data_IF_613939091291
#
_entry.id   IF_613939091291
#
_cell.length_a   1.000
_cell.length_b   1.000
_cell.length_c   1.000
_cell.angle_alpha   90.00
_cell.angle_beta   90.00
_cell.angle_gamma   90.00
#
_symmetry.space_group_name_H-M   'P 1'
#
loop_
_entity.id
_entity.type
_entity.pdbx_description
1 polymer ?
#
# COMPACT_ATOMS: atom_id res chain seq x y z
N UNK A 1 -4.82 8.76 0.33
CA UNK A 1 -4.03 8.11 1.74
C UNK A 1 -4.69 7.49 2.57
N UNK A 2 -6.30 6.88 3.27
CA UNK A 2 -6.67 6.52 3.96
C UNK A 2 -6.71 5.29 3.67
N UNK A 3 -6.92 4.45 2.42
CA UNK A 3 -7.42 3.30 2.05
C UNK A 3 -5.84 2.44 2.64
N UNK A 4 -4.47 2.78 2.50
CA UNK A 4 -3.46 1.72 2.65
C UNK A 4 -3.51 1.80 4.76
N UNK A 5 -3.82 2.44 5.25
CA UNK A 5 -4.12 2.31 6.73
C UNK A 5 -5.43 1.24 6.84
N UNK A 6 -6.34 1.25 5.90
CA UNK A 6 -7.53 -0.08 5.62
C UNK A 6 -6.58 -0.95 5.60
N UNK A 7 -6.09 -1.02 4.31
CA UNK A 7 -4.70 -2.23 3.73
C UNK A 7 -4.37 -3.38 5.67
N UNK A 8 -3.54 -2.13 6.08
CA UNK A 8 -2.81 -2.57 7.19
C UNK A 8 -3.67 -2.75 8.01
N UNK A 9 -4.64 -2.32 8.83
CA UNK A 9 -5.77 -2.49 9.66
C UNK A 9 -6.84 -3.99 9.33
N UNK A 10 -6.62 -4.20 7.97
CA UNK A 10 -7.63 -5.56 7.82
C UNK A 10 -6.62 -6.90 7.81
N UNK A 11 -5.29 -6.70 7.32
CA UNK A 11 -4.59 -7.28 7.39
C UNK A 11 -3.64 -7.37 8.73
N UNK A 12 -4.17 -6.74 10.11
CA UNK A 12 -3.47 -6.58 10.98
C UNK A 12 -3.90 -8.50 11.59
N UNK A 13 -2.96 -9.14 12.24
CA UNK A 13 -3.13 -10.62 13.17
C UNK A 13 -4.93 -10.43 14.25
N UNK A 14 -4.89 -8.92 15.09
CA UNK A 14 -6.07 -8.98 15.43
C UNK A 14 -7.17 -8.86 15.03
N UNK A 15 -7.25 -8.25 13.83
CA UNK A 15 -8.35 -8.16 12.95
C UNK A 15 -8.90 -9.29 12.46
N UNK A 16 -7.65 -10.57 11.86
CA UNK A 16 -7.31 -11.70 11.00
C UNK A 16 -8.27 -12.60 12.04
N UNK A 17 -7.78 -12.80 13.71
CA UNK A 17 -8.22 -13.71 14.54
C UNK A 17 -9.59 -13.36 14.95
N UNK A 18 -10.60 -11.91 14.35
CA UNK A 18 -11.47 -11.47 15.02
C UNK A 18 -12.68 -12.64 14.78
N UNK A 19 -13.25 -13.50 15.05
CA UNK A 19 -14.55 -14.10 15.06
C UNK A 19 -15.73 -13.31 13.97
N UNK A 20 -15.45 -12.11 13.88
CA UNK A 20 -16.66 -11.57 13.10
C UNK A 20 -15.84 -11.37 11.85
N UNK A 21 -14.74 -11.47 11.36
CA UNK A 21 -13.99 -11.15 10.12
C UNK A 21 -13.53 -12.38 9.82
N UNK A 22 -13.45 -13.62 10.33
CA UNK A 22 -12.83 -14.54 10.33
C UNK A 22 -13.16 -15.53 8.87
N UNK A 23 -14.09 -15.98 8.54
CA UNK A 23 -15.15 -16.56 7.36
C UNK A 23 -14.78 -15.22 6.26
N UNK A 24 -15.20 -14.61 6.14
CA UNK A 24 -14.56 -13.67 5.29
C UNK A 24 -13.31 -13.42 4.92
N UNK A 25 -12.69 -13.72 5.72
CA UNK A 25 -11.29 -12.78 5.46
C UNK A 25 -10.04 -14.96 4.66
N UNK A 26 -10.69 -16.07 5.18
CA UNK A 26 -10.46 -16.80 5.05
C UNK A 26 -10.80 -17.78 4.06
N UNK A 27 -12.05 -17.31 3.06
CA UNK A 27 -12.80 -17.11 1.78
C UNK A 27 -11.83 -16.25 0.76
N UNK A 28 -11.37 -15.03 1.56
CA UNK A 28 -10.83 -14.18 0.49
C UNK A 28 -9.44 -14.68 0.37
N UNK A 29 -8.67 -14.97 1.57
CA UNK A 29 -7.66 -15.81 0.93
C UNK A 29 -7.08 -17.02 0.62
N UNK A 30 -8.54 -17.90 0.26
CA UNK A 30 -8.72 -18.86 -0.74
C UNK A 30 -8.86 -18.80 -2.16
N UNK A 31 -9.62 -17.83 -2.10
CA UNK A 31 -9.91 -17.40 -3.54
C UNK A 31 -8.44 -16.67 -4.25
N UNK A 32 -7.76 -15.84 -3.71
CA UNK A 32 -6.42 -15.41 -3.82
C UNK A 32 -5.14 -16.53 -4.55
N UNK A 33 -5.45 -17.81 -3.49
CA UNK A 33 -4.42 -18.81 -3.78
C UNK A 33 -5.21 -19.27 -5.24
N UNK A 34 -6.61 -19.69 -5.01
CA UNK A 34 -6.74 -20.26 -6.29
C UNK A 34 -6.95 -19.40 -7.58
N UNK A 35 -7.29 -18.36 -7.21
CA UNK A 35 -7.64 -17.09 -8.84
C UNK A 35 -5.99 -16.47 -9.13
N UNK A 36 -5.01 -15.95 -7.95
CA UNK A 36 -4.21 -15.28 -7.74
C UNK A 36 -3.24 -15.26 -9.04
N UNK A 37 -2.86 -16.15 -9.71
CA UNK A 37 -1.93 -16.52 -10.62
C UNK A 37 -3.12 -16.48 -12.09
N UNK A 38 -4.35 -17.03 -11.88
CA UNK A 38 -4.80 -16.81 -13.48
C UNK A 38 -4.80 -15.34 -13.97
N UNK A 39 -5.26 -15.59 -15.54
CA UNK A 39 -4.91 -14.41 -16.13
C UNK A 39 -6.15 -14.76 -17.38
N UNK A 40 -6.78 -13.24 -17.40
CA UNK A 40 -7.40 -13.02 -18.68
C UNK A 40 -6.49 -13.24 -20.00
N UNK A 41 -7.12 -13.47 -21.02
CA UNK A 41 -6.07 -13.54 -22.73
C UNK A 41 -5.94 -12.00 -23.02
N UNK A 42 -6.13 -11.57 -21.73
CA UNK A 42 -5.35 -9.81 -22.23
C UNK A 42 -4.21 -9.69 -21.49
N UNK A 43 -3.70 -10.58 -20.83
CA UNK A 43 -2.02 -10.87 -19.89
C UNK A 43 -2.63 -10.52 -18.56
N UNK A 44 -3.79 -9.27 -17.98
CA UNK A 44 -4.31 -8.68 -17.01
C UNK A 44 -4.37 -9.91 -15.97
N UNK A 45 -3.93 -9.98 -14.85
CA UNK A 45 -4.50 -10.90 -12.87
C UNK A 45 -6.60 -11.05 -13.30
N UNK A 46 -6.87 -11.66 -13.62
CA UNK A 46 -8.29 -12.12 -12.75
C UNK A 46 -8.55 -11.59 -11.88
N UNK A 47 -7.58 -11.89 -10.65
CA UNK A 47 -7.59 -11.84 -9.33
C UNK A 47 -6.35 -10.79 -9.13
N UNK A 48 -6.74 -9.34 -8.85
CA UNK A 48 -5.65 -8.52 -9.24
C UNK A 48 -5.21 -8.35 -7.44
N UNK A 49 -3.72 -7.81 -6.91
CA UNK A 49 -2.97 -7.87 -6.22
C UNK A 49 -3.76 -7.19 -5.01
N UNK A 50 -4.76 -6.27 -5.44
CA UNK A 50 -5.32 -5.13 -4.23
C UNK A 50 -6.80 -5.30 -3.95
N UNK A 51 -7.04 -6.50 -3.92
CA UNK A 51 -8.60 -7.50 -3.74
C UNK A 51 -8.53 -7.32 -2.25
N UNK A 52 -9.18 -6.72 -1.38
CA UNK A 52 -9.19 -7.16 0.02
C UNK A 52 -10.34 -7.78 0.20
N UNK A 53 -11.11 -8.49 0.15
CA UNK A 53 -12.75 -8.96 0.01
C UNK A 53 -12.82 -9.51 -1.33
N UNK A 54 -13.08 -10.98 -1.16
CA UNK A 54 -14.07 -11.51 -2.45
C UNK A 54 -14.88 -12.17 -1.48
N UNK A 55 -15.41 -13.04 -2.51
CA UNK A 55 -16.57 -13.87 -2.42
C UNK A 55 -16.93 -15.08 -3.90
N UNK A 56 -17.55 -16.15 -3.55
CA UNK A 56 -18.19 -17.04 -4.09
C UNK A 56 -19.52 -17.61 -3.82
N UNK A 57 -20.40 -17.15 -4.55
CA UNK A 57 -21.97 -17.71 -5.06
C UNK A 57 -22.21 -19.60 -4.78
N UNK A 58 -23.11 -19.76 -4.67
CA UNK A 58 -23.89 -21.06 -4.50
C UNK A 58 -23.30 -21.11 -6.38
N UNK A 59 -23.90 -20.71 -7.36
CA UNK A 59 -23.23 -20.59 -8.91
C UNK A 59 -22.31 -20.91 -9.09
N UNK A 60 -21.04 -19.89 -7.97
CA UNK A 60 -19.81 -20.30 -8.56
C UNK A 60 -19.25 -19.31 -8.79
N UNK A 61 -19.78 -17.73 -8.92
CA UNK A 61 -19.45 -16.22 -9.51
C UNK A 61 -18.62 -15.46 -8.04
N UNK A 62 -17.85 -15.08 -9.09
CA UNK A 62 -16.91 -14.42 -8.00
C UNK A 62 -17.17 -12.89 -8.05
N UNK A 63 -17.35 -12.66 -6.67
CA UNK A 63 -17.79 -11.13 -6.79
C UNK A 63 -17.00 -10.24 -5.38
N UNK A 64 -15.84 -9.39 -6.17
CA UNK A 64 -14.78 -8.95 -5.29
C UNK A 64 -14.40 -7.25 -4.62
N UNK A 65 -14.00 -6.83 -3.83
CA UNK A 65 -13.97 -5.43 -3.69
C UNK A 65 -11.82 -5.46 -3.94
N UNK A 66 -11.64 -4.44 -4.45
CA UNK A 66 -10.29 -3.51 -4.34
C UNK A 66 -10.10 -2.47 -3.94
N UNK A 67 -8.53 -2.58 -3.22
CA UNK A 67 -8.40 -0.96 -3.00
C UNK A 67 -8.19 -0.04 -4.04
N UNK A 68 -8.66 0.79 -4.30
CA UNK A 68 -8.63 2.17 -4.88
C UNK A 68 -7.32 2.66 -5.25
N UNK A 69 -6.77 3.36 -5.67
CA UNK A 69 -5.83 4.15 -5.87
C UNK A 69 -4.45 3.46 -5.97
N UNK A 70 -4.34 2.34 -6.52
CA UNK A 70 -3.24 1.31 -6.76
C UNK A 70 -1.79 2.00 -7.25
N UNK A 71 -1.77 3.13 -8.28
CA UNK A 71 -0.77 3.93 -8.67
C UNK A 71 0.01 4.59 -7.13
N UNK A 72 -0.99 5.54 -6.54
CA UNK A 72 -0.35 6.40 -5.46
C UNK A 72 -0.03 4.96 -4.13
N UNK A 73 -1.03 3.90 -3.95
CA UNK A 73 -0.46 3.07 -3.14
C UNK A 73 1.29 2.39 -3.29
N UNK A 74 1.52 2.19 -4.99
CA UNK A 74 2.88 2.04 -5.57
C UNK A 74 3.83 2.46 -5.23
N UNK A 75 3.75 4.04 -5.21
CA UNK A 75 4.44 5.26 -5.39
C UNK A 75 4.75 4.77 -3.87
N UNK A 76 3.97 5.20 -2.52
CA UNK A 76 3.94 5.72 -1.41
C UNK A 76 4.63 4.38 -0.94
N UNK A 77 4.21 2.69 -0.95
CA UNK A 77 4.86 2.01 -1.19
C UNK A 77 6.44 1.73 -1.69
N UNK A 78 7.30 1.98 -2.79
CA UNK A 78 8.33 2.16 -2.91
C UNK A 78 9.28 3.52 -2.58
N UNK A 79 8.86 4.53 -2.20
CA UNK A 79 9.21 5.73 -1.05
C UNK A 79 9.71 5.09 0.21
N UNK A 80 8.84 4.17 0.61
CA UNK A 80 8.81 3.40 2.10
C UNK A 80 9.85 2.64 2.19
N UNK A 81 10.14 1.62 0.77
CA UNK A 81 11.00 0.78 1.19
C UNK A 81 12.37 1.51 0.84
N UNK A 82 12.58 2.34 -0.26
CA UNK A 82 14.28 3.30 -0.35
C UNK A 82 14.32 3.86 0.97
N UNK A 83 13.30 4.26 1.58
CA UNK A 83 13.68 5.22 2.79
C UNK A 83 13.82 4.16 3.86
N UNK A 84 13.36 3.12 3.82
CA UNK A 84 13.63 1.87 5.06
C UNK A 84 15.36 1.26 4.65
N UNK A 85 15.53 0.92 3.37
CA UNK A 85 17.09 0.61 2.81
C UNK A 85 17.91 1.14 2.84
N UNK A 86 17.78 3.22 2.85
CA UNK A 86 18.66 4.02 3.52
C UNK A 86 19.14 3.97 4.74
N UNK A 87 17.94 4.20 5.51
CA UNK A 87 17.93 4.20 6.98
C UNK A 87 17.53 3.16 8.24
N UNK A 88 18.75 1.93 7.32
CA UNK A 88 17.95 0.57 8.57
C UNK A 88 18.88 1.05 9.68
N UNK A 89 19.99 1.63 10.08
CA UNK A 89 20.50 2.18 11.04
C UNK A 89 19.53 2.98 12.18
N UNK A 90 18.49 3.20 11.71
CA UNK A 90 17.25 4.18 12.52
C UNK A 90 15.86 3.36 12.75
N UNK A 91 15.78 2.96 11.96
CA UNK A 91 14.03 1.98 11.78
C UNK A 91 14.68 0.21 11.73
N UNK A 92 14.15 -0.40 12.89
CA UNK A 92 14.01 -1.57 13.12
C UNK A 92 13.30 -2.34 11.82
N UNK A 93 12.02 -1.41 11.11
CA UNK A 93 10.97 -2.21 10.02
C UNK A 93 10.65 -1.56 9.83
N UNK A 94 10.30 -2.06 8.31
CA UNK A 94 9.49 -1.01 7.05
C UNK A 94 8.92 -0.11 7.77
N UNK A 95 7.60 -0.82 8.41
CA UNK A 95 6.51 -0.31 9.13
C UNK A 95 6.51 1.07 9.90
N UNK A 96 7.74 0.78 10.53
CA UNK A 96 8.05 2.43 11.49
C UNK A 96 8.93 3.70 10.65
N UNK A 97 8.68 3.51 9.07
CA UNK A 97 8.68 4.38 8.43
C UNK A 97 7.46 4.76 7.72
N UNK A 98 6.72 3.78 7.53
CA UNK A 98 5.12 4.10 6.88
C UNK A 98 4.59 4.51 8.28
N UNK A 99 4.58 4.84 9.54
CA UNK A 99 4.35 5.40 10.66
C UNK A 99 4.63 6.91 10.72
N UNK A 100 5.91 7.57 10.25
CA UNK A 100 5.58 8.32 10.09
C UNK A 100 4.96 9.37 8.54
N UNK A 101 4.74 8.54 7.65
CA UNK A 101 3.60 9.06 6.88
C UNK A 101 2.18 9.21 7.40
N UNK A 102 1.66 8.27 8.26
CA UNK A 102 0.95 8.61 9.02
C UNK A 102 0.82 9.57 9.91
N UNK A 103 1.79 9.54 11.22
CA UNK A 103 1.65 10.25 11.90
C UNK A 103 1.73 12.02 10.95
N UNK A 104 2.11 12.33 9.82
CA UNK A 104 2.17 13.28 9.18
C UNK A 104 0.76 13.73 9.01
N UNK A 105 0.05 12.85 8.28
CA UNK A 105 -1.06 12.80 8.28
C UNK A 105 -2.24 13.40 9.42
N UNK A 106 -1.91 12.24 10.22
CA UNK A 106 -2.86 12.25 11.13
C UNK A 106 -3.15 13.70 12.01
N UNK A 107 -1.80 14.46 12.32
CA UNK A 107 -1.52 15.30 12.90
C UNK A 107 -1.13 16.84 12.07
N UNK A 108 -1.03 16.57 10.62
CA UNK A 108 -1.41 17.42 10.04
C UNK A 108 0.61 18.24 10.05
N UNK A 109 1.57 17.77 10.61
CA UNK A 109 2.92 18.15 10.86
C UNK A 109 3.60 17.46 9.86
N UNK A 110 3.88 17.56 9.07
CA UNK A 110 4.92 17.44 7.92
C UNK A 110 6.12 17.03 7.72
N UNK A 111 6.98 18.31 9.12
CA UNK A 111 7.89 18.44 9.04
C UNK A 111 9.09 17.54 9.54
N UNK A 112 8.53 16.19 10.27
CA UNK A 112 9.85 15.37 10.56
C UNK A 112 9.46 14.45 9.61
N UNK A 113 8.15 13.93 8.23
CA UNK A 113 8.40 13.34 7.06
C UNK A 113 9.59 13.99 6.12
N UNK A 114 9.41 15.30 5.82
CA UNK A 114 10.03 16.36 4.97
C UNK A 114 11.40 16.19 5.46
N UNK A 115 12.07 16.28 6.77
CA UNK A 115 12.96 15.77 7.13
C UNK A 115 13.93 14.39 7.14
N UNK A 116 12.98 13.99 7.09
CA UNK A 116 13.26 11.74 6.86
C UNK A 116 13.82 12.01 5.26
N UNK A 117 12.56 12.69 4.03
CA UNK A 117 12.81 12.30 2.74
C UNK A 117 14.15 12.88 2.29
N UNK A 118 13.95 14.01 3.17
CA UNK A 118 15.78 15.21 2.70
C UNK A 118 16.97 15.08 3.01
N UNK A 119 16.80 14.33 4.42
CA UNK A 119 17.96 13.82 4.90
C UNK A 119 18.23 12.88 4.12
N UNK A 120 17.49 11.67 3.42
CA UNK A 120 17.83 10.57 2.81
C UNK A 120 18.63 10.78 1.39
N UNK A 121 17.65 11.64 0.67
CA UNK A 121 17.60 11.76 -1.03
C UNK A 121 18.45 13.22 -1.47
N UNK A 122 18.57 13.75 -0.52
CA UNK A 122 18.96 15.42 -0.39
C UNK A 122 17.90 16.25 -0.63
N UNK A 123 18.62 17.73 0.02
CA UNK A 123 17.37 18.93 -0.14
C UNK A 123 16.21 19.34 -0.81
N UNK A 124 15.46 19.05 -0.49
CA UNK A 124 14.15 19.41 -1.69
C UNK A 124 13.26 18.68 -1.90
N UNK A 125 13.95 17.13 -2.20
CA UNK A 125 13.18 16.23 -2.73
C UNK A 125 11.61 15.87 -1.97
N UNK A 126 12.10 16.53 -1.05
CA UNK A 126 10.32 16.25 -0.16
C UNK A 126 9.20 17.43 -0.99
N UNK A 127 10.17 18.36 -1.53
CA UNK A 127 8.95 19.32 -2.15
C UNK A 127 8.65 18.94 -3.58
N UNK A 128 9.48 18.74 -4.02
CA UNK A 128 9.84 17.61 -5.51
C UNK A 128 8.32 16.92 -5.66
N UNK A 129 8.78 16.01 -4.87
CA UNK A 129 7.39 14.83 -4.86
C UNK A 129 6.20 15.51 -4.92
N UNK A 130 6.31 16.36 -3.89
CA UNK A 130 4.83 17.12 -3.56
C UNK A 130 4.29 18.27 -5.10
N UNK A 131 5.33 18.67 -5.49
CA UNK A 131 4.90 19.59 -6.87
C UNK A 131 4.83 18.07 -7.95
N UNK A 132 4.57 17.07 -8.12
CA UNK A 132 4.61 15.98 -9.36
C UNK A 132 3.03 15.48 -8.56
N UNK A 133 2.21 15.76 -7.50
CA UNK A 133 0.79 14.98 -6.87
C UNK A 133 0.29 15.30 -8.05
N UNK A 134 -0.20 16.50 -9.24
CA UNK A 134 -0.84 16.80 -10.60
C UNK A 134 -0.34 15.67 -11.77
N UNK A 135 0.56 14.83 -11.29
CA UNK A 135 1.04 13.80 -12.82
C UNK A 135 1.09 12.31 -12.06
N UNK A 136 0.97 11.14 -11.65
CA UNK A 136 1.09 10.29 -10.92
C UNK A 136 2.11 9.29 -11.63
N UNK A 137 2.29 9.27 -12.80
CA UNK A 137 3.19 8.94 -13.48
C UNK A 137 4.44 9.83 -13.64
N UNK A 138 4.96 10.91 -13.15
CA UNK A 138 5.74 11.52 -13.26
C UNK A 138 6.27 11.25 -12.18
N UNK A 139 5.33 11.26 -10.98
CA UNK A 139 5.57 11.44 -9.36
C UNK A 139 6.36 9.84 -9.31
N UNK A 140 5.41 8.88 -9.61
CA UNK A 140 6.26 7.40 -10.15
C UNK A 140 7.31 7.38 -10.37
N UNK A 141 7.91 7.76 -12.02
CA UNK A 141 8.73 7.86 -12.63
C UNK A 141 10.28 8.50 -11.89
N UNK A 142 9.56 9.73 -11.09
CA UNK A 142 10.79 10.08 -10.05
C UNK A 142 11.08 9.55 -9.03
N UNK A 143 10.11 8.93 -8.09
CA UNK A 143 10.33 7.88 -6.77
C UNK A 143 11.21 6.95 -7.22
N UNK A 144 10.66 6.08 -8.49
CA UNK A 144 11.87 4.98 -8.53
C UNK A 144 13.22 5.30 -9.30
N UNK A 145 13.70 6.84 -9.44
CA UNK A 145 14.88 7.47 -10.06
C UNK A 145 16.03 7.74 -8.32
N UNK A 146 14.72 7.66 -7.59
CA UNK A 146 15.76 8.15 -5.98
C UNK A 146 16.78 6.88 -5.72
#
# INVERSE_FOLDING_TARGET
>A
MTEELVKRFILDPVVRENPLFKYELEETERLKREYGEVRYKSGEKFFPDDVYWAKEDAEGNLSGRILTYPQERRILNALIDRLFEINKGQFKEREQVFDVFAKAMFSGNILPLGRLIDGSFGEGIFRKIGELDDSLNQQEEFVNAL
#
